data_IF_339945937617
#
_entry.id   IF_339945937617
#
_cell.length_a   1.000
_cell.length_b   1.000
_cell.length_c   1.000
_cell.angle_alpha   90.00
_cell.angle_beta   90.00
_cell.angle_gamma   90.00
#
_symmetry.space_group_name_H-M   'P 1'
#
loop_
_entity.id
_entity.type
_entity.pdbx_description
1 polymer ?
#
# COMPACT_ATOMS: atom_id res chain seq x y z
N UNK A 1 -15.42 57.05 48.57
CA UNK A 1 -14.77 56.32 47.49
C UNK A 1 -13.76 55.24 48.00
N UNK A 2 -14.37 54.29 47.45
CA UNK A 2 -14.07 53.16 47.28
C UNK A 2 -14.19 52.17 45.87
N UNK A 3 -12.69 51.34 45.55
CA UNK A 3 -12.93 50.67 44.81
C UNK A 3 -13.69 49.67 44.44
N UNK A 4 -14.17 49.13 42.89
CA UNK A 4 -15.13 48.79 42.48
C UNK A 4 -14.38 47.25 41.94
N UNK A 5 -15.63 46.12 42.88
CA UNK A 5 -14.80 44.73 42.22
C UNK A 5 -14.61 44.53 40.59
N UNK A 6 -13.62 44.00 40.64
CA UNK A 6 -12.80 42.75 39.79
C UNK A 6 -12.02 42.17 40.29
N UNK A 7 -12.81 40.64 39.45
CA UNK A 7 -11.86 39.55 40.19
C UNK A 7 -12.82 38.41 39.15
N UNK A 8 -11.44 37.46 38.34
CA UNK A 8 -11.80 36.65 37.85
C UNK A 8 -12.46 36.25 36.13
N UNK A 9 -12.14 36.71 35.50
CA UNK A 9 -12.44 35.85 34.38
C UNK A 9 -11.42 34.39 33.80
N UNK A 10 -11.90 33.37 34.31
CA UNK A 10 -10.95 32.14 34.23
C UNK A 10 -11.15 31.91 32.18
N UNK A 11 -9.99 32.40 31.57
CA UNK A 11 -10.08 32.05 30.36
C UNK A 11 -9.42 31.04 29.86
N UNK A 12 -10.27 29.70 29.97
CA UNK A 12 -9.86 28.76 29.35
C UNK A 12 -10.96 27.71 29.18
N UNK A 13 -11.35 27.77 28.44
CA UNK A 13 -12.30 26.39 28.42
C UNK A 13 -11.03 25.11 27.43
N UNK A 14 -12.12 24.34 27.82
CA UNK A 14 -11.21 22.84 27.55
C UNK A 14 -11.43 23.15 26.33
N UNK A 15 -10.41 23.03 25.02
CA UNK A 15 -10.55 22.63 23.78
C UNK A 15 -11.64 21.22 23.46
N UNK A 16 -12.07 21.67 22.76
CA UNK A 16 -13.07 20.46 22.18
C UNK A 16 -12.58 18.95 22.03
N UNK A 17 -13.06 18.05 22.11
CA UNK A 17 -12.65 16.72 21.67
C UNK A 17 -12.24 17.08 20.25
N UNK A 18 -11.10 16.70 19.53
CA UNK A 18 -10.66 16.80 18.51
C UNK A 18 -11.81 15.28 17.89
N UNK A 19 -12.14 15.85 17.16
CA UNK A 19 -13.00 15.25 15.67
C UNK A 19 -12.24 14.26 14.95
N UNK A 20 -11.60 13.37 15.56
CA UNK A 20 -11.10 12.76 14.54
C UNK A 20 -11.63 11.75 13.82
N UNK A 21 -11.94 12.73 12.38
CA UNK A 21 -12.58 12.20 11.25
C UNK A 21 -11.95 10.67 11.00
N UNK A 22 -12.11 9.89 11.12
CA UNK A 22 -11.82 8.40 10.90
C UNK A 22 -12.51 8.21 9.60
N UNK A 23 -11.50 8.41 8.70
CA UNK A 23 -11.35 7.84 7.46
C UNK A 23 -11.57 6.95 6.97
N UNK A 24 -12.92 6.03 7.17
CA UNK A 24 -13.46 4.47 6.38
C UNK A 24 -12.66 4.63 4.86
N UNK A 25 -11.45 3.80 4.57
CA UNK A 25 -10.98 3.77 3.49
C UNK A 25 -12.33 3.02 2.68
N UNK A 26 -13.09 3.41 2.12
CA UNK A 26 -14.20 2.16 1.48
C UNK A 26 -13.66 1.15 0.36
N UNK A 27 -12.69 1.76 0.09
CA UNK A 27 -11.39 0.60 -0.99
C UNK A 27 -10.30 0.99 -0.92
N UNK A 28 -9.39 0.29 0.16
CA UNK A 28 -8.15 0.11 0.35
C UNK A 28 -7.45 0.10 -0.59
N UNK A 29 -7.35 -0.73 -1.88
CA UNK A 29 -6.89 -1.10 -2.94
C UNK A 29 -7.50 -0.07 -4.39
N UNK A 30 -7.88 0.96 -4.05
CA UNK A 30 -8.13 1.99 -5.13
C UNK A 30 -7.10 2.00 -6.02
N UNK A 31 -7.58 2.95 -7.20
CA UNK A 31 -6.47 3.57 -8.29
C UNK A 31 -6.00 4.50 -7.68
N UNK A 32 -5.35 5.08 -6.26
CA UNK A 32 -5.11 5.95 -5.92
C UNK A 32 -3.77 4.74 -4.50
N UNK A 33 -4.30 3.89 -4.15
CA UNK A 33 -3.26 2.92 -3.57
C UNK A 33 -1.86 1.45 -4.38
N UNK A 34 -2.77 1.02 -5.14
CA UNK A 34 -1.77 -0.11 -6.32
C UNK A 34 -0.75 -0.52 -5.82
N UNK A 35 -0.56 -1.36 -4.30
CA UNK A 35 0.35 -1.72 -3.93
C UNK A 35 0.92 -3.04 -4.87
N UNK A 36 2.12 -3.14 -4.48
CA UNK A 36 2.65 -4.40 -5.44
C UNK A 36 2.85 -5.31 -4.52
N UNK A 37 3.05 -6.38 -5.24
CA UNK A 37 2.66 -8.03 -4.28
C UNK A 37 3.72 -8.48 -5.27
N UNK A 38 4.16 -10.08 -5.09
CA UNK A 38 4.58 -11.30 -5.92
C UNK A 38 3.51 -12.54 -5.66
N UNK A 39 2.38 -12.40 -6.49
CA UNK A 39 1.33 -13.33 -6.13
C UNK A 39 2.31 -14.85 -7.65
N UNK A 40 1.86 -16.71 -7.06
CA UNK A 40 1.79 -17.08 -7.27
C UNK A 40 0.51 -17.91 -7.29
N UNK A 41 -0.06 -17.92 -8.83
CA UNK A 41 -1.19 -18.60 -9.29
C UNK A 41 -1.09 -20.19 -9.24
N UNK A 42 -0.20 -21.04 -8.97
CA UNK A 42 -0.24 -22.12 -8.91
C UNK A 42 0.31 -23.03 -9.95
N UNK A 43 0.06 -22.56 -11.17
CA UNK A 43 0.18 -23.18 -12.53
C UNK A 43 1.03 -22.33 -13.64
N UNK A 44 1.51 -21.23 -12.84
CA UNK A 44 2.41 -20.26 -13.30
C UNK A 44 3.59 -19.90 -12.46
N UNK A 45 4.60 -19.44 -12.81
CA UNK A 45 5.72 -18.87 -12.27
C UNK A 45 5.31 -17.65 -11.42
N UNK A 46 5.50 -17.47 -9.97
CA UNK A 46 5.18 -16.22 -9.50
C UNK A 46 6.01 -14.81 -10.11
N UNK A 47 4.54 -14.27 -9.91
CA UNK A 47 5.37 -12.54 -10.94
C UNK A 47 4.96 -12.02 -10.08
N UNK A 48 5.48 -10.11 -10.81
CA UNK A 48 5.32 -8.90 -9.94
C UNK A 48 3.74 -8.81 -10.45
N UNK A 49 2.70 -8.29 -9.14
CA UNK A 49 1.33 -8.07 -9.20
C UNK A 49 1.22 -6.46 -8.74
N UNK A 50 0.11 -6.20 -9.26
CA UNK A 50 -0.15 -4.81 -8.79
C UNK A 50 -1.44 -5.23 -8.14
N UNK A 51 -2.36 -4.84 -7.02
CA UNK A 51 -3.42 -4.83 -6.18
C UNK A 51 -4.40 -3.83 -6.62
N UNK A 52 -5.52 -4.48 -7.07
CA UNK A 52 -6.36 -3.49 -7.89
C UNK A 52 -8.00 -3.93 -7.18
N UNK A 53 -8.70 -3.26 -6.43
CA UNK A 53 -10.08 -3.75 -5.54
C UNK A 53 -9.37 -5.44 -5.07
N UNK A 54 -10.47 -6.44 -5.12
CA UNK A 54 -9.94 -7.91 -5.09
C UNK A 54 -9.02 -8.42 -6.39
N UNK A 55 -8.46 -7.81 -7.10
CA UNK A 55 -7.71 -8.05 -8.14
C UNK A 55 -6.36 -8.09 -8.43
N UNK A 56 -5.91 -8.92 -8.98
CA UNK A 56 -4.21 -9.32 -9.14
C UNK A 56 -3.91 -9.18 -10.13
N UNK A 57 -3.29 -8.06 -10.74
CA UNK A 57 -3.14 -7.54 -12.00
C UNK A 57 -1.42 -8.03 -12.51
N UNK A 58 -1.44 -8.87 -13.12
CA UNK A 58 0.01 -9.10 -13.70
C UNK A 58 0.69 -8.06 -14.66
N UNK A 59 2.11 -7.72 -13.93
CA UNK A 59 2.75 -7.32 -14.77
C UNK A 59 3.50 -7.56 -15.88
N UNK A 60 3.95 -8.86 -15.47
CA UNK A 60 3.99 -9.98 -16.54
C UNK A 60 3.08 -9.72 -17.61
N UNK A 61 2.16 -10.11 -17.79
CA UNK A 61 0.85 -10.17 -18.53
C UNK A 61 0.98 -8.78 -19.70
N UNK A 62 0.68 -7.75 -18.80
CA UNK A 62 0.71 -6.09 -19.23
C UNK A 62 2.36 -6.11 -19.97
N UNK A 63 3.58 -6.35 -19.72
CA UNK A 63 4.35 -6.43 -20.25
C UNK A 63 4.69 -7.42 -21.75
N UNK A 64 4.10 -8.42 -21.64
CA UNK A 64 3.80 -9.62 -23.14
C UNK A 64 2.95 -9.17 -23.96
N UNK A 65 1.87 -8.45 -23.52
CA UNK A 65 0.96 -7.69 -24.27
C UNK A 65 1.43 -6.10 -24.79
N UNK A 66 2.69 -5.91 -24.30
CA UNK A 66 3.24 -4.67 -24.63
C UNK A 66 2.92 -3.34 -24.75
N UNK A 67 2.52 -3.56 -22.93
CA UNK A 67 1.54 -2.13 -22.45
C UNK A 67 2.20 -1.65 -21.71
N UNK A 68 3.31 -2.27 -21.24
CA UNK A 68 4.37 -1.83 -20.04
C UNK A 68 5.91 -2.00 -21.16
N UNK A 69 6.76 -1.22 -20.70
CA UNK A 69 7.94 -1.24 -21.09
C UNK A 69 8.89 -1.29 -20.03
N UNK A 70 9.14 -2.62 -19.22
CA UNK A 70 9.23 -3.35 -18.32
C UNK A 70 10.47 -4.34 -18.19
N UNK A 71 11.72 -4.69 -18.01
CA UNK A 71 12.45 -6.08 -17.95
C UNK A 71 11.68 -6.80 -17.25
N UNK A 72 12.25 -8.44 -18.25
CA UNK A 72 11.30 -9.89 -17.82
C UNK A 72 12.22 -9.87 -16.13
N UNK A 73 13.09 -9.66 -15.94
CA UNK A 73 14.06 -9.70 -14.66
C UNK A 73 13.28 -9.08 -13.30
N UNK A 74 12.33 -8.10 -14.00
CA UNK A 74 11.80 -7.44 -12.78
C UNK A 74 10.29 -7.71 -12.40
N UNK A 75 9.02 -7.94 -13.47
CA UNK A 75 8.30 -8.67 -13.97
C UNK A 75 7.84 -10.40 -13.33
N UNK A 76 9.12 -11.30 -13.80
CA UNK A 76 9.05 -12.44 -13.40
C UNK A 76 9.53 -12.94 -12.23
N UNK A 77 10.44 -11.66 -11.45
CA UNK A 77 10.87 -12.01 -9.65
C UNK A 77 10.16 -12.61 -9.06
N UNK A 78 10.71 -13.67 -8.48
CA UNK A 78 10.59 -14.30 -7.32
C UNK A 78 9.90 -13.07 -5.53
N UNK A 79 10.86 -12.10 -5.95
CA UNK A 79 10.52 -10.81 -4.26
C UNK A 79 10.49 -9.41 -5.61
N UNK A 80 10.12 -8.62 -4.61
CA UNK A 80 10.36 -6.93 -5.71
C UNK A 80 11.60 -6.32 -5.31
N UNK A 81 13.07 -7.28 -4.75
CA UNK A 81 13.77 -6.52 -4.77
C UNK A 81 14.49 -5.74 -6.34
N UNK A 82 14.29 -6.90 -6.93
CA UNK A 82 14.55 -5.85 -8.86
C UNK A 82 14.38 -4.97 -9.12
N UNK A 83 12.26 -4.54 -8.72
CA UNK A 83 11.64 -4.16 -8.33
C UNK A 83 12.11 -2.55 -8.01
N UNK A 84 12.92 -2.98 -6.71
CA UNK A 84 13.10 -2.01 -5.79
C UNK A 84 14.31 -1.20 -6.17
N UNK A 85 15.17 -1.79 -6.97
CA UNK A 85 16.66 -1.44 -7.65
C UNK A 85 16.03 -0.47 -8.45
N UNK A 86 15.09 -0.39 -9.53
CA UNK A 86 14.92 1.08 -9.95
C UNK A 86 14.88 1.98 -9.42
N UNK A 87 15.25 3.33 -10.36
CA UNK A 87 15.43 4.48 -9.94
C UNK A 87 13.79 5.08 -9.50
N UNK A 88 13.43 5.95 -8.30
CA UNK A 88 12.10 6.25 -8.28
C UNK A 88 11.46 7.08 -9.81
N UNK A 89 12.13 8.14 -10.47
CA UNK A 89 11.32 7.94 -11.67
C UNK A 89 10.81 7.17 -12.53
N UNK A 90 11.94 5.68 -12.49
CA UNK A 90 11.12 4.58 -13.24
C UNK A 90 10.22 3.81 -12.50
N UNK A 91 10.26 3.70 -11.67
CA UNK A 91 9.21 3.63 -11.00
C UNK A 91 8.11 4.30 -10.74
N UNK A 92 8.07 6.08 -10.51
CA UNK A 92 6.69 6.67 -11.02
C UNK A 92 6.45 6.37 -12.48
N UNK A 93 6.77 6.08 -13.52
CA UNK A 93 7.05 6.31 -14.96
C UNK A 93 6.12 5.06 -15.11
N UNK A 94 6.52 3.93 -14.50
CA UNK A 94 5.55 2.47 -14.34
C UNK A 94 4.40 3.03 -13.89
N UNK A 95 4.61 3.28 -12.62
CA UNK A 95 2.71 3.57 -11.37
C UNK A 95 1.87 4.23 -12.67
N UNK A 96 2.17 5.36 -12.97
CA UNK A 96 1.60 6.26 -13.76
C UNK A 96 0.84 5.33 -15.28
N UNK A 97 1.56 4.58 -16.02
CA UNK A 97 1.49 3.47 -16.91
C UNK A 97 0.21 2.66 -16.06
N UNK A 98 0.48 2.07 -15.23
CA UNK A 98 -0.34 1.50 -14.78
C UNK A 98 -2.01 1.64 -14.70
N UNK A 99 -1.32 2.91 -13.55
CA UNK A 99 -3.11 3.42 -13.49
C UNK A 99 -3.67 4.11 -14.52
N UNK A 100 -2.98 4.86 -15.87
CA UNK A 100 -3.64 5.33 -16.76
C UNK A 100 -4.41 3.71 -17.27
N UNK A 101 -3.51 2.30 -17.50
CA UNK A 101 -4.47 1.41 -18.04
C UNK A 101 -5.82 0.75 -17.39
N UNK A 102 -5.65 1.30 -15.91
CA UNK A 102 -6.46 0.56 -14.51
C UNK A 102 -7.56 1.66 -14.62
N UNK A 103 -7.67 2.79 -15.40
CA UNK A 103 -8.63 3.75 -15.13
C UNK A 103 -9.46 3.74 -16.63
N UNK A 104 -8.81 3.30 -17.40
CA UNK A 104 -9.87 3.02 -18.78
C UNK A 104 -10.53 1.53 -18.56
N UNK A 105 -10.50 1.27 -17.81
CA UNK A 105 -11.16 -0.58 -17.29
C UNK A 105 -11.52 -1.19 -18.46
N UNK A 106 -11.19 -0.66 -19.68
CA UNK A 106 -10.74 -1.37 -21.05
C UNK A 106 -10.26 -2.66 -21.64
N UNK A 107 -9.12 -2.90 -20.41
CA UNK A 107 -8.15 -3.72 -20.45
C UNK A 107 -8.85 -5.11 -19.88
N UNK A 108 -9.97 -4.74 -18.15
CA UNK A 108 -10.10 -5.53 -17.68
C UNK A 108 -11.45 -6.38 -18.02
N UNK A 109 -12.25 -5.63 -18.59
CA UNK A 109 -13.00 -6.35 -19.23
C UNK A 109 -13.57 -6.50 -21.07
N UNK A 110 -12.34 -6.86 -21.46
CA UNK A 110 -12.68 -6.86 -22.50
C UNK A 110 -13.16 -8.70 -22.95
N UNK A 111 -14.06 -8.98 -23.88
CA UNK A 111 -14.08 -10.12 -24.69
C UNK A 111 -13.03 -10.58 -25.15
N UNK A 112 -11.82 -11.66 -24.48
CA UNK A 112 -10.23 -12.28 -25.14
C UNK A 112 -9.22 -11.42 -24.45
N UNK A 113 -9.48 -10.54 -23.44
CA UNK A 113 -8.48 -10.68 -22.39
C UNK A 113 -8.25 -12.18 -22.17
N UNK A 114 -7.00 -12.68 -22.83
CA UNK A 114 -6.29 -13.68 -21.98
C UNK A 114 -6.04 -14.17 -20.93
N UNK A 115 -5.86 -15.38 -20.31
CA UNK A 115 -5.68 -16.01 -19.26
C UNK A 115 -4.66 -14.86 -18.28
N UNK A 116 -4.11 -14.92 -19.41
CA UNK A 116 -2.48 -13.74 -18.89
C UNK A 116 -2.62 -11.94 -18.52
N UNK A 117 -3.71 -11.75 -19.16
CA UNK A 117 -4.47 -10.32 -19.26
C UNK A 117 -5.16 -10.62 -18.12
N UNK A 118 -6.44 -11.30 -17.30
CA UNK A 118 -7.22 -11.14 -16.69
C UNK A 118 -7.15 -11.32 -15.58
N UNK A 119 -7.58 -10.39 -14.29
CA UNK A 119 -6.94 -9.99 -13.28
C UNK A 119 -7.19 -11.41 -12.41
N UNK A 120 -6.52 -12.21 -11.81
CA UNK A 120 -6.90 -13.47 -10.99
C UNK A 120 -7.42 -13.02 -9.84
N UNK A 121 -8.29 -13.61 -9.29
CA UNK A 121 -9.03 -13.76 -8.09
C UNK A 121 -8.18 -13.87 -7.01
N UNK A 122 -7.61 -13.06 -6.15
CA UNK A 122 -7.12 -13.33 -5.16
C UNK A 122 -7.14 -14.31 -3.97
N UNK A 123 -8.37 -15.26 -4.41
CA UNK A 123 -8.70 -16.18 -3.11
C UNK A 123 -8.66 -17.29 -3.43
N UNK A 124 -7.93 -17.78 -4.75
CA UNK A 124 -7.39 -18.49 -5.35
C UNK A 124 -5.90 -18.48 -5.49
N UNK A 125 -4.91 -17.23 -5.32
CA UNK A 125 -4.11 -17.35 -5.21
C UNK A 125 -2.80 -17.28 -3.73
N UNK A 126 -1.38 -17.47 -4.00
CA UNK A 126 -0.56 -17.32 -3.18
C UNK A 126 0.11 -15.92 -2.85
N UNK A 127 -0.06 -15.04 -2.52
CA UNK A 127 0.77 -13.73 -2.05
C UNK A 127 1.65 -14.20 -1.25
N UNK A 128 3.42 -14.04 -1.95
CA UNK A 128 4.53 -14.51 -1.11
C UNK A 128 5.16 -13.35 -0.71
N UNK A 129 6.21 -13.50 0.04
CA UNK A 129 6.86 -12.48 1.09
C UNK A 129 7.86 -11.61 0.07
N UNK A 130 7.38 -10.83 -0.15
CA UNK A 130 7.57 -9.49 -0.92
C UNK A 130 9.14 -8.88 -1.59
N UNK A 131 10.06 -8.99 -0.40
CA UNK A 131 11.08 -9.00 -0.16
C UNK A 131 12.44 -10.20 0.36
N UNK A 132 13.26 -10.35 -0.24
CA UNK A 132 14.08 -11.36 0.43
C UNK A 132 15.02 -10.15 1.28
N UNK A 133 14.79 -10.01 2.68
CA UNK A 133 15.59 -9.06 3.06
C UNK A 133 16.86 -10.02 3.81
N UNK A 134 18.18 -8.88 3.64
CA UNK A 134 19.02 -9.55 4.33
C UNK A 134 19.20 -9.39 5.67
N UNK A 135 18.79 -7.95 6.29
CA UNK A 135 18.68 -7.62 7.35
C UNK A 135 17.52 -6.94 7.69
N UNK A 136 16.59 -7.32 9.32
CA UNK A 136 15.78 -6.75 9.92
C UNK A 136 16.17 -5.59 10.73
N UNK A 137 16.04 -4.55 10.86
CA UNK A 137 15.72 -3.57 11.95
C UNK A 137 14.64 -3.48 12.89
N UNK A 138 14.51 -3.79 13.88
CA UNK A 138 12.73 -3.05 14.68
C UNK A 138 13.27 -2.03 15.31
N UNK A 139 12.69 -0.94 15.21
CA UNK A 139 12.58 0.00 16.07
C UNK A 139 11.89 0.44 17.15
N UNK A 140 12.40 1.09 18.70
CA UNK A 140 11.38 0.90 19.38
C UNK A 140 11.24 2.51 20.53
N UNK A 141 10.22 2.86 18.47
CA UNK A 141 9.96 4.58 18.41
C UNK A 141 8.93 4.86 18.84
N UNK A 142 7.91 4.08 19.80
CA UNK A 142 6.51 4.33 19.94
C UNK A 142 6.65 4.63 21.72
N UNK A 143 6.67 6.04 21.59
CA UNK A 143 6.63 6.65 23.37
C UNK A 143 5.34 5.74 24.04
N UNK A 144 4.41 5.28 23.76
CA UNK A 144 3.69 5.28 24.98
C UNK A 144 3.63 3.36 24.90
N UNK A 145 4.14 2.96 23.71
CA UNK A 145 4.56 1.16 24.13
C UNK A 145 5.69 1.51 25.04
N UNK A 146 6.79 1.95 24.57
CA UNK A 146 7.86 2.34 25.61
C UNK A 146 7.47 2.40 26.67
N UNK A 147 6.07 3.08 27.70
CA UNK A 147 6.04 3.84 28.92
C UNK A 147 4.87 2.00 28.93
N UNK A 148 4.13 1.67 28.23
CA UNK A 148 3.44 0.64 29.15
C UNK A 148 4.38 -0.30 29.34
N UNK A 149 4.75 -1.11 28.57
CA UNK A 149 6.11 -1.97 28.70
C UNK A 149 6.81 -1.69 30.12
N UNK A 150 7.38 -0.45 30.47
CA UNK A 150 8.13 0.45 30.97
C UNK A 150 7.09 0.34 32.73
N UNK A 151 5.78 0.20 32.62
CA UNK A 151 4.87 0.23 33.82
C UNK A 151 4.95 -1.71 34.20
N UNK A 152 5.42 -2.52 33.47
CA UNK A 152 5.35 -3.84 33.57
C UNK A 152 6.32 -4.40 34.22
N UNK A 153 7.62 -3.77 33.92
CA UNK A 153 8.68 -4.67 34.45
C UNK A 153 9.72 -3.56 35.66
N UNK A 154 8.84 -1.82 35.57
CA UNK A 154 9.44 -0.81 36.81
C UNK A 154 8.63 -0.87 37.24
N UNK A 155 7.28 -0.72 37.38
CA UNK A 155 6.28 0.14 37.95
C UNK A 155 5.67 1.47 37.02
N UNK A 156 4.71 2.14 37.56
CA UNK A 156 4.56 3.42 36.65
C UNK A 156 5.47 4.67 36.73
#
# INVERSE_FOLDING_TARGET
MLPREGDLRIKGGLPAPHQTTVVIIQDPFSLKHLPYGIVDFQEEQPHLCVRYRDLAVSLEGLRRHKLLTVGEEITRSRNLNPFLRLSPSHRSDLRARVKELLAADEHLEAPGATMELQPYPLDDSRVLCPVEARDFVDFYCSRHHAFRVGCLFRGP
#
